data_IF_175921678893
#
_entry.id   IF_175921678893
#
_cell.length_a   1.000
_cell.length_b   1.000
_cell.length_c   1.000
_cell.angle_alpha   90.00
_cell.angle_beta   90.00
_cell.angle_gamma   90.00
#
_symmetry.space_group_name_H-M   'P 1'
#
loop_
_entity.id
_entity.type
_entity.pdbx_description
1 polymer ?
#
# COMPACT_ATOMS: atom_id res chain seq x y z
N UNK A 1 -18.53 1.33 19.51
CA UNK A 1 -17.51 1.31 19.78
C UNK A 1 -16.83 2.71 19.88
N UNK A 2 -16.14 3.18 21.41
CA UNK A 2 -15.56 4.34 21.94
C UNK A 2 -14.38 3.93 23.14
N UNK A 3 -13.38 4.81 23.40
CA UNK A 3 -12.05 4.48 24.16
C UNK A 3 -12.59 5.71 25.03
N UNK A 4 -12.30 4.89 26.30
CA UNK A 4 -12.34 5.60 27.76
C UNK A 4 -11.17 7.23 27.89
N UNK A 5 -11.54 7.79 29.06
CA UNK A 5 -10.29 9.00 28.97
C UNK A 5 -8.87 8.17 28.87
N UNK A 6 -8.82 7.18 30.25
CA UNK A 6 -7.02 7.10 30.64
C UNK A 6 -6.95 6.04 28.86
N UNK A 7 -7.52 5.61 28.55
CA UNK A 7 -7.51 4.90 26.95
C UNK A 7 -6.99 6.09 25.90
N UNK A 8 -7.77 7.00 25.80
CA UNK A 8 -7.48 8.67 25.08
C UNK A 8 -6.10 8.93 25.18
N UNK A 9 -5.74 9.18 26.64
CA UNK A 9 -4.61 9.81 26.78
C UNK A 9 -3.51 8.65 26.02
N UNK A 10 -3.40 7.32 26.78
CA UNK A 10 -2.65 6.60 26.04
C UNK A 10 -2.05 6.38 24.59
N UNK A 11 -3.16 6.64 24.01
CA UNK A 11 -3.60 6.82 22.69
C UNK A 11 -2.87 8.31 22.08
N UNK A 12 -3.21 9.02 22.63
CA UNK A 12 -2.36 10.40 22.09
C UNK A 12 -0.93 10.61 22.56
N UNK A 13 -0.22 9.75 23.84
CA UNK A 13 1.14 9.66 24.01
C UNK A 13 1.31 8.87 22.93
N UNK A 14 0.99 7.84 22.68
CA UNK A 14 1.81 6.81 21.54
C UNK A 14 1.93 7.51 20.16
N UNK A 15 0.91 8.57 19.81
CA UNK A 15 0.71 9.18 18.38
C UNK A 15 1.71 10.52 18.35
N UNK A 16 1.87 11.01 19.30
CA UNK A 16 2.56 11.89 19.78
C UNK A 16 4.38 11.21 19.72
N UNK A 17 4.55 9.77 20.14
CA UNK A 17 5.67 9.68 19.83
C UNK A 17 6.63 9.02 18.17
N UNK A 18 7.61 9.26 18.23
CA UNK A 18 8.45 8.83 17.27
C UNK A 18 7.64 7.72 16.47
N UNK A 19 7.59 7.59 15.21
CA UNK A 19 7.59 6.36 14.29
C UNK A 19 8.56 5.82 13.78
N UNK A 20 9.35 4.52 13.51
CA UNK A 20 10.47 4.19 13.14
C UNK A 20 9.99 4.04 11.35
N UNK A 21 10.68 4.02 10.83
CA UNK A 21 10.65 3.72 9.34
C UNK A 21 10.70 2.69 9.20
N UNK A 22 9.74 1.60 8.97
CA UNK A 22 9.87 0.28 8.87
C UNK A 22 11.05 -0.37 7.55
N UNK A 23 12.16 -0.96 7.49
CA UNK A 23 12.74 -1.73 6.42
C UNK A 23 12.11 -2.81 5.72
N UNK A 24 12.02 -2.44 4.22
CA UNK A 24 11.69 -3.24 3.70
C UNK A 24 12.16 -4.70 3.24
N UNK A 25 10.63 -5.60 4.30
CA UNK A 25 11.11 -6.70 3.77
C UNK A 25 10.18 -7.75 2.82
N UNK A 26 10.61 -7.80 1.72
CA UNK A 26 9.46 -8.23 0.42
C UNK A 26 10.48 -9.24 -0.09
N UNK A 27 9.76 -10.56 -0.10
CA UNK A 27 10.13 -11.64 -0.43
C UNK A 27 10.53 -12.08 -1.94
N UNK A 28 9.41 -10.92 -2.53
CA UNK A 28 9.55 -11.42 -3.88
C UNK A 28 10.72 -10.45 -4.73
N UNK A 29 11.13 -9.27 -3.78
CA UNK A 29 12.52 -8.66 -3.92
C UNK A 29 13.82 -9.63 -3.59
N UNK A 30 13.61 -10.51 -2.60
CA UNK A 30 14.61 -11.40 -1.93
C UNK A 30 14.76 -12.56 -3.55
N UNK A 31 13.96 -13.17 -4.19
CA UNK A 31 13.43 -13.81 -4.92
C UNK A 31 14.20 -13.31 -6.00
N UNK A 32 13.59 -12.49 -6.93
CA UNK A 32 14.50 -11.54 -7.81
C UNK A 32 15.93 -11.29 -7.87
N UNK A 33 16.31 -10.77 -6.58
CA UNK A 33 18.13 -10.89 -6.74
C UNK A 33 18.47 -11.91 -7.19
N UNK A 34 18.07 -13.11 -6.52
CA UNK A 34 18.51 -14.21 -6.87
C UNK A 34 17.85 -15.10 -8.55
N UNK A 35 17.22 -14.66 -8.94
CA UNK A 35 15.98 -14.77 -10.58
C UNK A 35 17.05 -15.18 -11.50
N UNK A 36 18.02 -14.55 -12.05
CA UNK A 36 19.07 -14.89 -12.54
C UNK A 36 19.19 -16.63 -12.55
N UNK A 37 19.08 -17.45 -11.64
CA UNK A 37 18.82 -18.63 -11.48
C UNK A 37 17.56 -19.26 -12.18
N UNK A 38 16.41 -18.72 -12.71
CA UNK A 38 15.12 -19.29 -12.70
C UNK A 38 14.29 -18.21 -13.58
N UNK A 39 14.87 -17.79 -14.07
CA UNK A 39 13.81 -16.28 -14.82
C UNK A 39 12.88 -16.34 -15.50
N UNK A 40 12.20 -17.66 -15.55
CA UNK A 40 10.85 -18.10 -16.07
C UNK A 40 10.20 -17.92 -14.96
N UNK A 41 11.02 -18.49 -13.49
CA UNK A 41 9.88 -18.69 -12.31
C UNK A 41 9.07 -16.69 -12.02
N UNK A 42 10.72 -16.46 -12.12
CA UNK A 42 10.67 -15.30 -11.88
C UNK A 42 9.30 -14.19 -12.71
N UNK A 43 9.60 -14.70 -13.86
CA UNK A 43 8.22 -13.97 -14.76
C UNK A 43 6.67 -14.32 -14.44
N UNK A 44 6.86 -15.58 -14.17
CA UNK A 44 5.24 -16.00 -13.71
C UNK A 44 5.12 -15.46 -12.17
N UNK A 45 5.67 -15.02 -11.25
CA UNK A 45 5.44 -14.14 -9.93
C UNK A 45 5.47 -13.03 -10.18
N UNK A 46 5.93 -12.09 -11.28
CA UNK A 46 5.91 -10.86 -11.46
C UNK A 46 4.46 -10.82 -11.75
N UNK A 47 4.13 -12.03 -12.99
CA UNK A 47 2.82 -11.46 -13.25
C UNK A 47 1.56 -12.01 -12.14
N UNK A 48 1.73 -12.92 -11.18
CA UNK A 48 0.76 -13.08 -10.52
C UNK A 48 0.66 -11.65 -9.29
N UNK A 49 2.01 -11.39 -8.78
CA UNK A 49 2.00 -10.14 -8.05
C UNK A 49 1.40 -9.17 -8.82
N UNK A 50 1.71 -8.90 -9.98
CA UNK A 50 1.01 -7.83 -11.37
C UNK A 50 -0.52 -7.73 -10.80
N UNK A 51 -1.46 -9.16 -10.88
CA UNK A 51 -2.55 -9.39 -10.65
C UNK A 51 -3.17 -9.05 -9.58
N UNK A 52 -2.25 -8.99 -8.48
CA UNK A 52 -2.87 -9.16 -7.13
C UNK A 52 -2.89 -7.83 -6.91
N UNK A 53 -1.86 -6.79 -7.15
CA UNK A 53 -1.19 -5.56 -7.01
C UNK A 53 -2.87 -4.55 -7.56
N UNK A 54 -2.99 -5.58 -8.82
CA UNK A 54 -4.27 -4.18 -10.15
C UNK A 54 -5.30 -4.74 -9.40
N UNK A 55 -5.72 -5.84 -8.39
CA UNK A 55 -7.02 -6.01 -7.81
C UNK A 55 -7.66 -5.37 -6.37
N UNK A 56 -5.94 -4.86 -5.78
CA UNK A 56 -6.14 -4.44 -4.61
C UNK A 56 -6.60 -2.72 -5.01
N UNK A 57 -5.73 -1.95 -6.16
CA UNK A 57 -6.07 -0.81 -6.37
C UNK A 57 -7.31 -0.76 -6.83
N UNK A 58 -7.73 -1.58 -7.78
CA UNK A 58 -9.30 -1.37 -8.39
C UNK A 58 -10.40 -1.26 -6.74
N UNK A 59 -10.30 -1.95 -5.57
CA UNK A 59 -10.62 -1.65 -5.09
C UNK A 59 -10.79 -0.71 -4.06
N UNK A 60 -9.49 -0.38 -3.80
CA UNK A 60 -8.99 0.94 -3.43
C UNK A 60 -9.63 2.40 -3.73
N UNK A 61 -9.41 1.95 -5.17
CA UNK A 61 -10.33 3.67 -6.09
C UNK A 61 -11.46 2.80 -6.10
N UNK A 62 -12.14 2.24 -5.97
CA UNK A 62 -13.74 2.48 -6.00
C UNK A 62 -14.00 2.74 -4.23
N UNK A 63 -13.56 2.37 -3.58
CA UNK A 63 -14.04 2.84 -1.95
C UNK A 63 -13.42 4.45 -1.96
N UNK A 64 -12.27 5.02 -2.85
CA UNK A 64 -12.44 6.46 -3.22
C UNK A 64 -13.66 7.42 -3.55
N UNK A 65 -14.05 5.88 -4.61
CA UNK A 65 -15.22 6.97 -5.83
C UNK A 65 -16.28 7.27 -4.80
N UNK A 66 -16.05 6.47 -3.95
CA UNK A 66 -17.45 5.70 -3.17
C UNK A 66 -17.83 6.83 -1.85
N UNK A 67 -16.39 7.17 -1.07
CA UNK A 67 -16.83 7.79 0.46
C UNK A 67 -16.37 9.24 0.24
N UNK A 68 -14.66 9.61 -1.02
CA UNK A 68 -14.49 10.22 -0.85
C UNK A 68 -14.12 11.36 -2.31
N UNK A 69 -15.01 11.20 -2.80
CA UNK A 69 -14.87 11.95 -4.40
C UNK A 69 -15.01 13.36 -4.06
N UNK A 70 -15.24 14.06 -3.20
CA UNK A 70 -14.98 15.41 -3.00
C UNK A 70 -14.23 15.82 -1.54
N UNK A 71 -12.40 15.69 -1.76
CA UNK A 71 -11.90 15.68 -1.02
C UNK A 71 -12.27 17.36 -0.17
N UNK A 72 -13.07 18.59 -0.63
CA UNK A 72 -12.54 19.68 -0.28
C UNK A 72 -13.90 19.72 0.51
N UNK A 73 -15.15 18.70 1.04
CA UNK A 73 -16.04 18.59 1.72
C UNK A 73 -15.92 17.92 3.08
N UNK A 74 -14.61 17.24 3.16
CA UNK A 74 -14.76 16.09 3.89
C UNK A 74 -14.75 16.64 5.55
N UNK A 75 -14.89 15.72 6.90
CA UNK A 75 -14.75 16.24 7.73
C UNK A 75 -13.49 16.20 8.34
N UNK A 76 -12.79 16.27 9.49
CA UNK A 76 -11.75 16.19 10.29
C UNK A 76 -11.22 14.78 10.04
N UNK A 77 -12.08 13.67 10.98
CA UNK A 77 -12.15 12.45 10.89
C UNK A 77 -11.98 11.65 9.42
N UNK A 78 -12.83 12.01 8.55
CA UNK A 78 -12.74 11.70 7.49
C UNK A 78 -11.22 12.01 6.11
N UNK A 79 -10.83 13.49 6.88
CA UNK A 79 -9.47 13.51 5.88
C UNK A 79 -8.13 12.76 6.38
N UNK A 80 -8.65 12.09 7.93
CA UNK A 80 -7.41 11.34 8.27
C UNK A 80 -7.54 9.81 7.93
N UNK A 81 -9.01 9.45 7.99
CA UNK A 81 -9.55 8.07 6.76
C UNK A 81 -8.74 8.17 5.68
N UNK A 82 -8.83 9.07 4.77
CA UNK A 82 -8.69 9.48 3.32
C UNK A 82 -7.06 9.41 3.16
N UNK A 83 -6.32 9.81 4.39
CA UNK A 83 -5.06 9.99 4.02
C UNK A 83 -4.33 8.39 4.17
N UNK A 84 -5.04 7.46 4.67
CA UNK A 84 -4.64 6.49 4.74
C UNK A 84 -4.89 5.33 3.06
N UNK A 85 -6.09 5.96 3.14
CA UNK A 85 -6.16 5.30 1.58
C UNK A 85 -5.39 5.66 0.65
N UNK A 86 -5.11 6.92 0.85
CA UNK A 86 -4.04 7.36 -0.51
C UNK A 86 -2.99 6.70 -0.27
N UNK A 87 -2.40 6.26 0.92
CA UNK A 87 -1.28 5.48 0.60
C UNK A 87 -1.70 3.96 0.56
N UNK A 88 -2.07 3.66 0.90
CA UNK A 88 -2.88 2.37 0.07
C UNK A 88 -2.67 2.31 -2.04
N UNK A 89 -3.44 3.39 -2.26
CA UNK A 89 -3.53 3.83 -3.93
C UNK A 89 -2.09 4.44 -3.99
N UNK A 90 -1.06 4.98 -3.40
CA UNK A 90 0.05 5.33 -3.74
C UNK A 90 1.14 4.03 -4.08
N UNK A 91 1.20 3.00 -3.11
CA UNK A 91 1.54 1.82 -2.51
C UNK A 91 1.55 0.71 -4.09
N UNK A 92 0.06 0.46 -3.81
CA UNK A 92 0.06 -0.26 -5.05
C UNK A 92 0.10 0.30 -6.76
N UNK A 93 -0.03 1.42 -6.71
CA UNK A 93 0.32 2.20 -7.41
C UNK A 93 2.12 2.01 -8.20
N UNK A 94 2.84 2.31 -7.34
CA UNK A 94 4.05 2.21 -7.30
C UNK A 94 4.43 0.87 -7.89
N UNK A 95 4.36 -0.72 -6.90
CA UNK A 95 4.20 -1.39 -7.00
C UNK A 95 4.32 -1.93 -8.37
N UNK A 96 2.96 -1.33 -8.71
CA UNK A 96 2.26 -1.86 -10.31
C UNK A 96 3.46 -1.18 -11.59
N UNK A 97 3.60 0.08 -11.09
CA UNK A 97 4.89 0.73 -12.02
C UNK A 97 6.02 -0.06 -11.99
N UNK A 98 6.73 -0.73 -10.92
CA UNK A 98 8.19 -1.03 -10.66
C UNK A 98 8.12 -2.22 -11.49
N UNK A 99 6.96 -3.37 -11.47
CA UNK A 99 6.67 -4.66 -11.67
C UNK A 99 6.36 -4.11 -13.35
N UNK A 100 5.51 -3.11 -14.22
CA UNK A 100 5.88 -3.44 -15.43
C UNK A 100 7.18 -2.98 -16.05
N UNK A 101 8.01 -2.02 -15.30
CA UNK A 101 9.59 -1.66 -15.49
C UNK A 101 10.16 -3.15 -15.35
N UNK A 102 9.97 -4.07 -14.38
CA UNK A 102 10.37 -5.46 -14.56
C UNK A 102 10.12 -6.17 -15.63
N UNK A 103 9.07 -6.44 -16.09
CA UNK A 103 8.27 -7.11 -17.04
C UNK A 103 8.74 -6.80 -18.37
N UNK A 104 9.24 -5.46 -18.52
CA UNK A 104 9.53 -4.92 -19.43
C UNK A 104 11.27 -5.24 -19.94
N UNK A 105 11.99 -4.95 -18.55
CA UNK A 105 13.52 -5.35 -18.57
C UNK A 105 13.89 -6.81 -19.06
N UNK A 106 12.88 -7.65 -18.41
CA UNK A 106 12.75 -9.17 -18.82
C UNK A 106 12.59 -9.45 -20.01
N UNK A 107 11.85 -9.12 -20.76
CA UNK A 107 11.46 -9.54 -22.18
C UNK A 107 12.71 -9.99 -22.98
#
# INVERSE_FOLDING_TARGET
YYVTEIGKQQLKSWIASPSEASPIKDDLLVKIFAGYVAPQAIAIELKRHQKAHQEKLAVYKAIEQKYFSNPQILSEIEKFQYLTLLNGISYETHWLSWIDRAIELLK
#
